data_IF_862920230359
#
_entry.id   IF_862920230359
#
_cell.length_a   1.000
_cell.length_b   1.000
_cell.length_c   1.000
_cell.angle_alpha   90.00
_cell.angle_beta   90.00
_cell.angle_gamma   90.00
#
_symmetry.space_group_name_H-M   'P 1'
#
loop_
_entity.id
_entity.type
_entity.pdbx_description
1 polymer ?
#
# COMPACT_ATOMS: atom_id res chain seq x y z
N UNK A 1 -18.90 -15.83 3.21
CA UNK A 1 -18.14 -14.14 3.03
C UNK A 1 -17.40 -14.62 1.50
N UNK A 2 -17.76 -13.64 0.59
CA UNK A 2 -16.89 -13.36 -0.77
C UNK A 2 -15.70 -13.00 -0.65
N UNK A 3 -14.24 -14.21 -0.83
CA UNK A 3 -13.03 -13.79 -0.46
C UNK A 3 -12.73 -12.76 -1.18
N UNK A 4 -12.15 -11.44 -0.10
CA UNK A 4 -11.48 -10.56 -0.37
C UNK A 4 -9.96 -10.97 -1.67
N UNK A 5 -9.94 -10.43 -2.88
CA UNK A 5 -8.61 -10.46 -3.58
C UNK A 5 -8.14 -9.49 -3.55
N UNK A 6 -7.18 -10.62 -2.71
CA UNK A 6 -5.74 -9.89 -2.26
C UNK A 6 -4.40 -9.69 -3.40
N UNK A 7 -3.67 -8.91 -3.43
CA UNK A 7 -2.35 -9.06 -3.81
C UNK A 7 -1.70 -10.33 -4.15
N UNK A 8 -0.84 -11.03 -4.77
CA UNK A 8 -0.31 -12.34 -4.47
C UNK A 8 0.74 -12.17 -3.88
N UNK A 9 1.56 -10.88 -3.22
CA UNK A 9 2.44 -10.35 -3.00
C UNK A 9 2.39 -9.99 -1.29
N UNK A 10 1.19 -9.82 -1.15
CA UNK A 10 0.14 -9.45 0.03
C UNK A 10 -0.15 -10.82 0.82
N UNK A 11 -0.49 -11.67 0.05
CA UNK A 11 -0.79 -12.60 0.40
C UNK A 11 0.16 -13.75 1.34
N UNK A 12 1.52 -13.81 0.11
CA UNK A 12 2.95 -14.27 0.73
C UNK A 12 3.06 -13.39 1.97
N UNK A 13 3.43 -12.36 2.14
CA UNK A 13 4.06 -11.14 3.46
C UNK A 13 2.78 -12.18 4.47
N UNK A 14 1.27 -12.07 4.08
CA UNK A 14 0.37 -12.49 5.32
C UNK A 14 0.67 -14.00 5.44
N UNK A 15 1.45 -14.53 4.95
CA UNK A 15 1.05 -16.54 5.26
C UNK A 15 2.63 -15.99 6.09
N UNK A 16 3.88 -15.77 5.49
CA UNK A 16 5.10 -15.62 6.32
C UNK A 16 5.29 -14.66 7.65
N UNK A 17 3.91 -14.18 8.08
CA UNK A 17 3.97 -13.69 9.41
C UNK A 17 3.51 -14.46 10.31
N UNK A 18 4.31 -14.50 11.69
CA UNK A 18 4.28 -15.38 13.20
C UNK A 18 2.52 -15.20 12.82
N UNK A 19 1.68 -15.41 13.15
CA UNK A 19 0.16 -16.01 13.95
C UNK A 19 0.31 -15.49 15.42
N UNK A 20 1.49 -15.15 16.02
CA UNK A 20 1.50 -15.04 17.50
C UNK A 20 1.00 -13.78 18.17
N UNK A 21 -0.31 -13.35 17.38
CA UNK A 21 -0.91 -12.43 18.02
C UNK A 21 -2.61 -12.00 17.16
N UNK A 22 -3.77 -11.80 18.04
CA UNK A 22 -4.61 -11.54 17.02
C UNK A 22 -4.98 -10.33 16.39
N UNK A 23 -3.68 -9.71 16.37
CA UNK A 23 -3.75 -8.50 15.16
C UNK A 23 -2.66 -8.69 14.21
N UNK A 24 -3.14 -8.74 12.93
CA UNK A 24 -2.49 -8.52 11.67
C UNK A 24 -1.39 -7.73 11.56
N UNK A 25 -1.52 -6.39 12.26
CA UNK A 25 -0.20 -5.33 12.60
C UNK A 25 -0.32 -5.59 14.19
N UNK A 26 0.96 -5.92 14.47
CA UNK A 26 1.04 -6.09 16.36
C UNK A 26 2.39 -5.53 15.98
N UNK A 27 2.80 -5.22 17.53
CA UNK A 27 4.03 -5.06 17.92
C UNK A 27 4.79 -6.27 18.43
N UNK A 28 5.79 -6.59 18.48
CA UNK A 28 6.81 -7.36 19.15
C UNK A 28 6.31 -8.10 20.67
N UNK A 29 5.30 -7.42 21.02
CA UNK A 29 4.99 -7.94 22.44
C UNK A 29 3.29 -7.62 21.80
N UNK A 30 2.75 -8.05 20.98
CA UNK A 30 1.40 -8.56 20.55
C UNK A 30 0.56 -7.95 20.57
N UNK A 31 0.87 -6.45 20.80
CA UNK A 31 -0.52 -5.67 21.28
C UNK A 31 -0.60 -4.82 19.48
N UNK A 32 -1.75 -4.17 19.36
CA UNK A 32 -1.72 -3.17 17.82
C UNK A 32 -1.07 -2.53 18.15
N UNK A 33 -0.63 -2.34 16.75
CA UNK A 33 0.60 -1.38 15.94
C UNK A 33 -0.17 -0.10 15.93
N UNK A 34 0.57 1.22 16.75
CA UNK A 34 -0.23 2.59 16.79
C UNK A 34 0.26 2.94 15.47
N UNK A 35 -0.91 3.59 14.46
CA UNK A 35 -0.64 4.22 13.09
C UNK A 35 0.37 5.18 12.99
N UNK A 36 0.17 5.81 14.36
CA UNK A 36 1.10 7.17 13.93
C UNK A 36 2.32 6.68 14.25
N UNK A 37 2.73 6.23 15.31
CA UNK A 37 3.79 5.17 15.13
C UNK A 37 4.57 4.56 14.09
N UNK A 38 3.80 3.77 13.70
CA UNK A 38 3.81 3.26 11.43
C UNK A 38 4.18 4.37 10.93
N UNK A 39 3.49 4.81 10.92
CA UNK A 39 3.79 6.13 9.71
C UNK A 39 5.19 6.68 9.99
N UNK A 40 5.22 7.46 10.79
CA UNK A 40 6.54 7.99 11.78
C UNK A 40 7.84 6.82 11.45
N UNK A 41 7.85 5.99 12.01
CA UNK A 41 8.88 5.11 12.08
C UNK A 41 9.07 4.13 10.48
N UNK A 42 8.33 4.03 9.90
CA UNK A 42 8.39 2.76 8.89
C UNK A 42 8.36 3.62 7.65
N UNK A 43 7.04 4.31 7.37
CA UNK A 43 6.29 5.18 6.18
C UNK A 43 7.52 6.15 5.85
N UNK A 44 7.18 7.75 6.99
CA UNK A 44 7.78 8.53 6.32
C UNK A 44 9.57 8.10 6.09
N UNK A 45 10.30 7.27 6.97
CA UNK A 45 11.60 7.21 6.43
C UNK A 45 11.72 6.83 5.26
N UNK A 46 11.11 6.15 4.12
CA UNK A 46 10.83 5.21 3.50
C UNK A 46 10.61 6.06 1.87
N UNK A 47 9.73 6.82 2.53
CA UNK A 47 9.37 8.36 1.57
C UNK A 47 10.53 9.54 1.21
N UNK A 48 11.68 9.47 2.32
CA UNK A 48 12.29 10.30 2.84
C UNK A 48 13.94 10.18 2.34
N UNK A 49 14.01 9.40 0.97
CA UNK A 49 15.10 9.15 0.65
C UNK A 49 15.66 9.85 -0.24
N UNK A 50 17.02 10.21 0.11
CA UNK A 50 17.95 11.16 -1.16
C UNK A 50 18.13 10.60 -2.49
N UNK A 51 18.51 11.22 -3.28
CA UNK A 51 18.31 11.16 -4.75
C UNK A 51 19.89 9.14 -4.80
N UNK A 52 20.60 9.51 -4.04
CA UNK A 52 21.61 8.17 -3.60
C UNK A 52 20.62 6.97 -3.15
N UNK A 53 19.23 7.48 -2.61
CA UNK A 53 18.29 5.84 -2.48
C UNK A 53 18.37 5.76 -0.80
N UNK A 54 19.51 6.45 -0.04
CA UNK A 54 19.77 6.75 1.49
C UNK A 54 19.00 6.97 2.00
N UNK A 55 18.37 6.34 3.15
CA UNK A 55 17.36 7.32 4.34
C UNK A 55 17.94 8.66 5.11
N UNK A 56 17.35 9.78 5.05
CA UNK A 56 18.54 10.54 6.05
C UNK A 56 18.72 10.54 6.77
N UNK A 57 17.87 9.46 7.73
CA UNK A 57 19.14 8.89 9.40
C UNK A 57 20.38 8.31 8.60
N UNK A 58 20.75 7.66 7.94
CA UNK A 58 21.68 7.22 7.06
C UNK A 58 22.83 7.57 6.18
N UNK A 59 22.24 8.97 5.87
CA UNK A 59 23.14 9.82 4.63
C UNK A 59 24.06 10.44 5.26
N UNK A 60 24.13 10.69 6.62
CA UNK A 60 25.59 11.47 6.92
C UNK A 60 26.83 11.11 6.54
N UNK A 61 26.45 9.74 6.27
CA UNK A 61 28.11 9.15 5.82
C UNK A 61 28.51 9.38 4.37
N UNK A 62 27.61 9.67 3.90
CA UNK A 62 27.52 9.87 2.29
C UNK A 62 28.55 11.18 1.81
N UNK A 63 28.91 11.12 0.43
CA UNK A 63 29.79 12.47 0.36
C UNK A 63 29.48 13.28 -0.23
N UNK A 64 28.10 13.44 -0.33
CA UNK A 64 27.30 14.43 -0.62
C UNK A 64 25.64 15.01 -0.03
N UNK A 65 25.46 16.13 -0.06
CA UNK A 65 24.33 16.71 0.96
C UNK A 65 23.40 15.98 0.48
N UNK A 66 22.45 15.97 1.84
CA UNK A 66 20.90 15.51 1.55
C UNK A 66 20.00 16.03 0.21
N UNK A 67 19.92 15.52 -0.44
CA UNK A 67 19.06 16.11 -1.60
C UNK A 67 17.32 15.19 -1.34
N UNK A 68 16.09 15.32 -1.10
CA UNK A 68 15.05 14.29 -1.21
C UNK A 68 14.84 14.38 -2.58
N UNK A 69 15.07 13.18 -2.93
CA UNK A 69 14.06 12.68 -3.95
C UNK A 69 13.15 12.90 -4.18
N UNK A 70 12.74 13.77 -5.39
CA UNK A 70 11.55 13.97 -5.64
C UNK A 70 10.52 13.62 -6.93
N UNK A 71 10.79 12.41 -6.79
CA UNK A 71 10.14 11.29 -7.94
C UNK A 71 8.98 10.64 -6.81
N UNK A 72 9.73 10.53 -5.47
CA UNK A 72 8.80 9.89 -4.06
C UNK A 72 8.49 11.16 -3.81
N UNK A 73 6.55 10.34 -3.68
CA UNK A 73 5.50 11.44 -3.03
C UNK A 73 6.08 11.59 -1.64
N UNK A 74 5.51 12.68 -1.16
CA UNK A 74 5.84 13.18 -0.01
C UNK A 74 4.63 12.77 0.98
N UNK A 75 4.88 12.04 2.23
CA UNK A 75 3.65 11.56 3.57
C UNK A 75 2.81 13.04 3.38
N UNK A 76 1.21 12.36 3.46
CA UNK A 76 0.18 13.61 3.77
C UNK A 76 -0.54 12.66 4.99
N UNK A 77 -0.41 11.60 5.07
CA UNK A 77 -0.97 10.50 5.64
C UNK A 77 -2.00 9.57 5.55
N UNK A 78 -2.91 8.59 6.18
CA UNK A 78 -2.89 7.58 5.28
C UNK A 78 -4.65 8.04 4.74
N UNK A 79 -5.19 9.21 5.14
CA UNK A 79 -6.27 9.43 3.90
C UNK A 79 -5.68 9.79 2.32
N UNK A 80 -4.79 10.24 2.88
CA UNK A 80 -4.29 10.62 1.91
C UNK A 80 -3.28 9.36 0.35
N UNK A 81 -2.73 8.83 1.39
CA UNK A 81 -2.30 7.30 0.88
C UNK A 81 -3.42 6.54 0.39
N UNK A 82 -4.98 6.55 1.11
CA UNK A 82 -5.98 5.77 0.67
C UNK A 82 -6.50 6.41 -0.50
N UNK A 83 -6.16 7.74 -0.59
CA UNK A 83 -6.86 8.38 -2.12
C UNK A 83 -6.20 8.06 -3.52
N UNK A 84 -4.56 8.11 -3.15
CA UNK A 84 -3.22 7.77 -4.13
C UNK A 84 -3.94 6.16 -4.53
N UNK A 85 -4.11 5.44 -3.67
CA UNK A 85 -4.51 4.43 -4.13
C UNK A 85 -5.88 3.84 -4.66
N UNK A 86 -6.65 4.67 -4.51
CA UNK A 86 -7.84 5.23 -5.36
C UNK A 86 -8.14 5.48 -6.89
N UNK A 87 -6.99 6.74 -6.70
CA UNK A 87 -7.22 7.36 -8.18
C UNK A 87 -6.30 5.90 -8.90
N UNK A 88 -4.57 5.18 -8.04
CA UNK A 88 -4.27 4.38 -9.47
C UNK A 88 -5.15 3.10 -9.65
N UNK A 89 -6.42 3.00 -8.73
CA UNK A 89 -7.10 1.99 -8.85
C UNK A 89 -8.04 2.18 -10.13
N UNK A 90 -8.35 3.72 -10.41
CA UNK A 90 -9.63 4.29 -11.18
C UNK A 90 -8.68 4.06 -12.32
N UNK A 91 -7.26 4.78 -12.44
CA UNK A 91 -6.14 4.75 -13.94
C UNK A 91 -6.34 3.77 -14.55
N UNK A 92 -5.96 2.30 -14.03
CA UNK A 92 -5.58 1.16 -14.11
C UNK A 92 -6.45 0.36 -14.79
N UNK A 93 -8.06 0.77 -14.67
CA UNK A 93 -9.07 -0.03 -14.48
C UNK A 93 -10.45 0.87 -15.00
N UNK A 94 -11.01 1.13 -13.85
CA UNK A 94 -12.19 1.98 -13.83
C UNK A 94 -12.32 2.34 -12.82
N UNK A 95 -13.25 3.54 -12.25
CA UNK A 95 -13.40 4.18 -11.32
C UNK A 95 -14.89 3.29 -10.30
N UNK A 96 -14.87 2.25 -11.20
CA UNK A 96 -15.91 0.90 -10.55
C UNK A 96 -14.54 0.03 -9.71
N UNK A 97 -13.91 -0.60 -10.21
CA UNK A 97 -13.08 -1.17 -9.56
C UNK A 97 -12.36 -0.32 -8.45
N UNK A 98 -11.62 0.79 -8.11
CA UNK A 98 -11.63 1.48 -7.16
C UNK A 98 -12.47 1.75 -5.67
N UNK A 99 -13.95 1.89 -6.36
CA UNK A 99 -15.24 1.86 -5.63
C UNK A 99 -15.44 0.60 -4.50
N UNK A 100 -15.22 -0.41 -5.57
CA UNK A 100 -15.49 -2.13 -4.90
C UNK A 100 -14.27 -2.19 -3.67
N UNK A 101 -12.89 -2.15 -3.98
CA UNK A 101 -11.91 -1.92 -3.44
C UNK A 101 -11.57 -1.12 -2.24
N UNK A 102 -12.41 0.09 -2.33
CA UNK A 102 -12.17 1.51 -1.15
C UNK A 102 -13.40 1.22 -0.32
N UNK A 103 -14.44 0.34 -0.81
CA UNK A 103 -15.97 0.34 0.35
C UNK A 103 -16.34 1.94 0.50
N UNK A 104 -16.47 2.73 0.09
CA UNK A 104 -17.29 3.90 0.12
C UNK A 104 -18.65 4.09 0.15
N UNK A 105 -19.17 4.79 1.88
CA UNK A 105 -20.15 4.99 2.07
C UNK A 105 -21.18 5.65 2.07
N UNK A 106 -20.96 6.02 0.26
CA UNK A 106 -22.05 7.13 0.22
C UNK A 106 -23.47 6.06 -0.96
N UNK A 107 -24.03 5.45 -0.83
CA UNK A 107 -24.99 4.90 0.04
C UNK A 107 -26.64 5.20 -0.14
N UNK A 108 -26.61 6.82 -1.64
CA UNK A 108 -28.11 6.66 -2.24
C UNK A 108 -28.16 5.45 -2.80
N UNK A 109 -27.40 4.61 -3.36
CA UNK A 109 -27.97 3.07 -3.94
C UNK A 109 -27.30 2.13 -3.41
N UNK A 110 -27.34 2.35 -2.21
CA UNK A 110 -26.32 1.12 -1.28
C UNK A 110 -27.58 -0.39 -1.43
N UNK A 111 -28.72 -0.19 -1.64
CA UNK A 111 -29.63 -1.13 -1.31
C UNK A 111 -30.68 -1.70 -2.26
N UNK A 112 -30.47 -1.54 -3.74
CA UNK A 112 -31.40 -3.01 -4.35
C UNK A 112 -30.73 -4.08 -4.82
N UNK A 113 -29.19 -4.25 -4.61
CA UNK A 113 -28.68 -5.36 -5.73
C UNK A 113 -27.21 -5.52 -4.56
N UNK A 114 -27.30 -6.11 -3.38
CA UNK A 114 -26.44 -6.57 -2.65
C UNK A 114 -25.85 -8.02 -3.25
N UNK A 115 -25.53 -7.84 -4.24
CA UNK A 115 -24.93 -8.43 -5.64
C UNK A 115 -23.47 -9.01 -4.89
N UNK A 116 -23.45 -10.26 -4.36
CA UNK A 116 -21.88 -10.88 -3.76
C UNK A 116 -21.33 -11.66 -4.79
N UNK A 117 -20.73 -10.90 -5.88
CA UNK A 117 -19.45 -11.12 -6.68
C UNK A 117 -19.01 -9.74 -6.70
N UNK A 118 -17.03 -10.33 -6.02
CA UNK A 118 -16.72 -9.25 -6.39
C UNK A 118 -16.31 -8.83 -8.08
N UNK A 119 -16.66 -7.99 -8.28
CA UNK A 119 -16.70 -7.30 -9.62
C UNK A 119 -15.26 -7.27 -10.29
N UNK A 120 -15.36 -8.00 -11.20
CA UNK A 120 -13.93 -8.71 -12.40
C UNK A 120 -12.90 -7.24 -12.55
N UNK A 121 -13.48 -6.37 -12.77
CA UNK A 121 -12.84 -5.46 -12.71
C UNK A 121 -11.86 -4.85 -11.51
N UNK A 122 -12.33 -5.21 -10.31
CA UNK A 122 -11.95 -4.73 -9.05
C UNK A 122 -10.95 -6.03 -9.11
N UNK A 123 -11.16 -7.57 -9.36
CA UNK A 123 -9.81 -8.65 -9.56
C UNK A 123 -8.78 -8.03 -10.32
N UNK A 124 -9.29 -8.01 -11.66
CA UNK A 124 -8.06 -7.47 -12.68
C UNK A 124 -7.50 -6.23 -12.19
N UNK A 125 -7.93 -5.11 -11.76
CA UNK A 125 -7.16 -4.09 -11.26
C UNK A 125 -5.90 -4.63 -10.22
N UNK A 126 -6.31 -5.66 -9.34
CA UNK A 126 -5.76 -5.74 -8.49
C UNK A 126 -4.73 -7.06 -9.51
N UNK A 127 -4.93 -7.61 -10.16
CA UNK A 127 -3.50 -8.19 -10.89
C UNK A 127 -2.89 -7.36 -11.38
N UNK A 128 -3.79 -6.44 -12.43
CA UNK A 128 -2.54 -5.34 -12.83
C UNK A 128 -1.75 -4.92 -11.45
N UNK A 129 -1.83 -4.26 -10.67
CA UNK A 129 -1.31 -3.78 -9.67
C UNK A 129 -0.18 -4.76 -9.35
N UNK A 130 -0.56 -6.03 -8.89
CA UNK A 130 0.35 -7.41 -8.73
C UNK A 130 1.20 -7.57 -9.37
N UNK A 131 1.08 -7.38 -11.07
CA UNK A 131 1.97 -7.30 -12.07
C UNK A 131 2.57 -5.46 -11.69
N UNK A 132 2.78 -4.77 -12.13
CA UNK A 132 3.25 -3.65 -11.46
C UNK A 132 4.82 -3.60 -10.31
N UNK A 133 3.98 -4.66 -9.22
CA UNK A 133 5.11 -4.80 -8.20
C UNK A 133 5.78 -5.82 -8.69
N UNK A 134 5.68 -6.78 -9.22
CA UNK A 134 6.69 -7.79 -9.72
C UNK A 134 7.55 -7.27 -10.93
N UNK A 135 6.80 -6.40 -11.65
CA UNK A 135 8.22 -5.36 -12.39
C UNK A 135 9.03 -4.53 -11.93
N UNK A 136 8.28 -3.35 -10.69
CA UNK A 136 9.33 -2.97 -9.89
C UNK A 136 10.37 -3.93 -9.17
N UNK A 137 10.07 -5.02 -8.65
CA UNK A 137 10.98 -5.87 -8.23
C UNK A 137 12.16 -6.45 -9.26
N UNK A 138 11.45 -6.40 -9.98
CA UNK A 138 12.71 -7.56 -11.49
C UNK A 138 13.15 -6.05 -11.90
N UNK A 139 12.90 -5.49 -12.05
CA UNK A 139 13.72 -3.53 -12.52
C UNK A 139 14.51 -3.34 -11.81
N UNK A 140 15.66 -4.20 -11.28
CA UNK A 140 17.08 -4.11 -11.08
C UNK A 140 17.30 -2.43 -9.85
N UNK A 141 17.32 -3.18 -8.42
CA UNK A 141 18.22 -3.02 -7.51
C UNK A 141 19.74 -2.86 -8.48
N UNK A 142 20.51 -2.04 -8.79
CA UNK A 142 21.89 -2.05 -8.97
C UNK A 142 22.42 -2.33 -7.32
N UNK A 143 23.20 -3.29 -7.55
CA UNK A 143 24.44 -3.20 -6.04
C UNK A 143 25.09 -1.99 -6.08
#
# INVERSE_FOLDING_TARGET
MAPVHVPGVLAEMLAELPHSSEYILATPTGRPIDLHNLAARAIVPQLTRCICGVMESEHQKSDHEFSRDTSLPMWRGFYSARRGIATAFADVDNALAAKSHLRHSNVSTTTAHYVKSVDVAAVRAVDKINELFDNANGSGRPN
#
